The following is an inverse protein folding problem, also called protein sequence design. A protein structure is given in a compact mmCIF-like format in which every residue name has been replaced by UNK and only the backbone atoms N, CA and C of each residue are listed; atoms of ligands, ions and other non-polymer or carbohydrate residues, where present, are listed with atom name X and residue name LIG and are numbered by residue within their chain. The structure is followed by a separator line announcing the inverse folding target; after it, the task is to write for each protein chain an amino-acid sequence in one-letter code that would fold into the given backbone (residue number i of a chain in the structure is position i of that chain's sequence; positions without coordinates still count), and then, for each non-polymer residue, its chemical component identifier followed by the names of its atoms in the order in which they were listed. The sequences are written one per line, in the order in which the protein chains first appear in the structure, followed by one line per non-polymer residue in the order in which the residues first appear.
data_IF_084117120112
#
_entry.id   IF_084117120112
#
_cell.length_a   1.000
_cell.length_b   1.000
_cell.length_c   1.000
_cell.angle_alpha   90.00
_cell.angle_beta   90.00
_cell.angle_gamma   90.00
#
_symmetry.space_group_name_H-M   'P 1'
#
loop_
_entity.id
_entity.type
_entity.pdbx_description
1 polymer ?
#
# COMPACT_ATOMS: atom_id res chain seq x y z
N UNK A 1 25.13 -4.26 -17.79
CA UNK A 1 23.90 -3.52 -17.31
C UNK A 1 22.80 -4.42 -17.33
N UNK A 2 22.35 -4.34 -15.90
CA UNK A 2 20.48 -4.90 -16.07
C UNK A 2 19.26 -3.88 -16.76
N UNK A 3 18.63 -4.63 -17.19
CA UNK A 3 17.71 -4.41 -18.68
C UNK A 3 16.24 -4.09 -18.37
N UNK A 4 15.84 -5.33 -17.30
CA UNK A 4 14.68 -5.48 -16.96
C UNK A 4 14.96 -6.55 -15.61
N UNK A 5 14.10 -5.85 -14.78
CA UNK A 5 14.40 -6.30 -13.21
C UNK A 5 12.56 -6.94 -13.04
N UNK A 6 12.80 -7.76 -12.52
CA UNK A 6 11.37 -8.36 -11.39
C UNK A 6 11.56 -8.22 -10.38
N UNK A 7 9.80 -7.27 -9.55
CA UNK A 7 9.83 -7.18 -8.47
C UNK A 7 8.87 -8.28 -8.04
N UNK A 8 8.72 -8.48 -6.76
CA UNK A 8 7.94 -9.09 -6.16
C UNK A 8 7.01 -7.74 -5.31
N UNK A 9 5.90 -8.21 -5.29
CA UNK A 9 4.44 -7.45 -4.65
C UNK A 9 3.90 -8.19 -3.52
N UNK A 10 4.17 -8.20 -2.17
CA UNK A 10 3.92 -8.02 -1.09
C UNK A 10 2.40 -7.44 -0.41
N UNK A 11 2.05 -7.31 0.57
CA UNK A 11 1.04 -6.40 1.31
C UNK A 11 2.20 -6.35 2.32
N UNK A 12 3.11 -5.41 2.36
CA UNK A 12 4.11 -5.72 3.74
C UNK A 12 4.65 -4.21 2.97
N UNK A 13 4.94 -3.28 4.60
CA UNK A 13 5.90 -2.53 4.32
C UNK A 13 7.01 -2.23 3.83
N UNK A 14 7.89 -3.32 3.93
CA UNK A 14 9.36 -3.76 3.47
C UNK A 14 9.10 -4.28 2.20
N UNK A 15 7.87 -4.91 1.53
CA UNK A 15 7.90 -4.42 -0.04
C UNK A 15 7.59 -3.29 -0.47
N UNK A 16 6.86 -2.20 -0.33
CA UNK A 16 6.63 -1.20 -0.40
C UNK A 16 7.39 -0.38 -0.97
N UNK A 17 8.68 -0.53 0.04
CA UNK A 17 9.86 -0.04 0.12
C UNK A 17 10.58 -0.20 -0.77
N UNK A 18 10.80 -1.44 -1.25
CA UNK A 18 11.29 -2.63 -2.19
C UNK A 18 11.10 -2.37 -3.35
N UNK A 19 9.62 -2.00 -3.34
CA UNK A 19 9.20 -1.26 -4.81
C UNK A 19 9.48 0.08 -5.21
N UNK A 20 9.77 1.29 -4.12
CA UNK A 20 10.21 2.20 -4.32
C UNK A 20 11.92 2.17 -4.87
N UNK A 21 12.41 1.57 -4.34
CA UNK A 21 13.98 1.56 -4.37
C UNK A 21 14.70 0.74 -5.67
N UNK A 22 13.76 -0.60 -5.59
CA UNK A 22 13.74 -0.91 -7.27
C UNK A 22 13.01 0.37 -8.23
N UNK A 23 12.47 0.65 -8.33
CA UNK A 23 11.93 1.76 -9.10
C UNK A 23 13.08 2.85 -9.36
N UNK A 24 13.11 3.65 -8.37
CA UNK A 24 14.03 4.13 -8.31
C UNK A 24 15.62 3.76 -8.87
N UNK A 25 15.92 2.51 -8.48
CA UNK A 25 17.25 1.75 -9.37
C UNK A 25 16.78 1.84 -11.11
N UNK A 26 15.97 1.40 -11.16
CA UNK A 26 15.36 0.98 -13.15
C UNK A 26 15.34 2.53 -13.40
N UNK A 27 14.74 3.51 -12.49
CA UNK A 27 14.82 4.70 -13.70
C UNK A 27 16.20 5.19 -13.98
N UNK A 28 17.32 5.40 -12.71
CA UNK A 28 18.51 5.62 -12.71
C UNK A 28 19.25 4.60 -13.94
N UNK A 29 19.17 3.66 -14.58
CA UNK A 29 19.72 2.62 -15.19
C UNK A 29 19.27 2.55 -16.52
N UNK A 30 17.53 3.27 -16.60
CA UNK A 30 17.33 3.01 -17.70
C UNK A 30 16.63 1.58 -18.15
N UNK A 31 16.27 1.06 -16.92
CA UNK A 31 15.30 -0.67 -17.27
C UNK A 31 13.99 -0.41 -16.64
N UNK A 32 13.52 -1.28 -17.56
CA UNK A 32 12.12 -2.04 -16.97
C UNK A 32 11.65 -2.70 -15.80
N UNK A 33 10.48 -2.50 -15.57
CA UNK A 33 9.83 -3.37 -14.36
C UNK A 33 9.13 -4.32 -14.36
N UNK A 34 9.05 -5.96 -14.50
CA UNK A 34 7.64 -6.38 -13.88
C UNK A 34 7.48 -6.74 -12.55
N UNK A 35 6.72 -6.28 -12.10
CA UNK A 35 5.72 -6.64 -10.75
C UNK A 35 5.50 -8.07 -11.00
N UNK A 36 5.23 -8.68 -9.87
CA UNK A 36 4.87 -9.62 -9.50
C UNK A 36 4.22 -9.91 -8.16
N UNK A 37 3.06 -10.69 -8.34
CA UNK A 37 2.18 -10.81 -7.21
C UNK A 37 2.17 -12.26 -6.96
N UNK A 38 2.15 -13.16 -6.48
CA UNK A 38 2.10 -14.60 -6.46
C UNK A 38 1.16 -14.98 -5.74
N UNK A 39 -0.16 -15.51 -6.00
CA UNK A 39 -0.66 -15.70 -5.29
C UNK A 39 -1.49 -17.41 -5.06
N UNK A 40 -1.45 -17.64 -3.70
CA UNK A 40 -1.38 -18.68 -2.96
C UNK A 40 -3.33 -19.14 -3.50
N UNK A 41 -4.13 -18.55 -3.82
CA UNK A 41 -5.30 -19.20 -4.52
C UNK A 41 -5.48 -20.05 -5.01
N UNK A 42 -6.32 -21.35 -4.96
CA UNK A 42 -6.88 -22.12 -6.00
C UNK A 42 -7.75 -21.50 -7.01
N UNK A 43 -8.76 -20.72 -6.43
CA UNK A 43 -9.35 -20.59 -7.64
C UNK A 43 -9.17 -18.85 -6.99
N UNK A 44 -10.43 -19.04 -8.67
CA UNK A 44 -10.37 -17.25 -8.79
C UNK A 44 -11.12 -16.68 -8.08
N UNK A 45 -10.83 -15.33 -7.35
CA UNK A 45 -11.84 -14.77 -6.19
C UNK A 45 -11.42 -13.66 -5.86
N UNK A 46 -11.91 -12.82 -4.43
CA UNK A 46 -11.60 -11.74 -3.43
C UNK A 46 -10.09 -11.59 -3.32
N UNK A 47 -9.08 -12.62 -3.74
CA UNK A 47 -7.89 -12.04 -3.38
C UNK A 47 -7.32 -11.71 -4.73
N UNK A 48 -7.88 -12.04 -6.04
CA UNK A 48 -7.63 -11.19 -7.36
C UNK A 48 -7.69 -10.25 -7.21
N UNK A 49 -8.52 -9.44 -6.48
CA UNK A 49 -9.14 -7.93 -6.78
C UNK A 49 -8.00 -7.69 -5.90
N UNK A 50 -7.54 -7.66 -4.45
CA UNK A 50 -6.66 -7.39 -3.81
C UNK A 50 -5.26 -7.68 -4.36
N UNK A 51 -4.73 -8.71 -4.91
CA UNK A 51 -3.17 -8.53 -5.88
C UNK A 51 -3.40 -7.61 -7.27
N UNK A 52 -4.54 -7.02 -7.95
CA UNK A 52 -4.90 -6.14 -8.82
C UNK A 52 -4.71 -4.76 -8.52
N UNK A 53 -5.06 -4.89 -6.55
CA UNK A 53 -4.99 -3.24 -6.25
C UNK A 53 -3.31 -3.24 -5.71
N UNK A 54 -3.06 -4.30 -5.08
CA UNK A 54 -1.37 -3.76 -5.27
C UNK A 54 -0.60 -3.63 -6.05
N UNK A 55 -0.64 -4.36 -7.11
CA UNK A 55 -0.04 -4.54 -8.48
C UNK A 55 -0.54 -2.95 -9.14
N UNK A 56 -1.69 -2.26 -8.79
CA UNK A 56 -2.58 -1.29 -9.19
C UNK A 56 -1.69 0.08 -8.46
N UNK A 57 -1.01 -0.39 -7.46
CA UNK A 57 -0.52 0.93 -6.36
C UNK A 57 1.16 0.59 -6.91
N UNK A 58 1.94 -0.36 -7.27
CA UNK A 58 3.16 -0.34 -7.76
C UNK A 58 3.19 0.05 -9.54
N UNK A 59 2.46 -0.13 -9.80
CA UNK A 59 2.94 0.76 -11.51
C UNK A 59 2.21 2.12 -11.24
N UNK A 60 1.13 2.59 -10.47
CA UNK A 60 1.16 4.16 -10.61
C UNK A 60 2.57 4.81 -10.17
N UNK A 61 2.92 3.76 -8.88
CA UNK A 61 4.52 4.93 -8.55
C UNK A 61 5.67 4.62 -9.72
N UNK A 62 6.03 3.74 -10.74
CA UNK A 62 6.76 3.34 -11.26
C UNK A 62 6.60 4.23 -12.58
N UNK A 63 5.20 4.33 -13.15
CA UNK A 63 5.06 5.43 -14.50
C UNK A 63 4.89 6.58 -13.26
N UNK A 64 4.92 7.12 -12.72
CA UNK A 64 4.57 8.47 -11.95
C UNK A 64 5.98 9.09 -11.92
N UNK A 65 7.34 7.78 -11.99
CA UNK A 65 8.71 7.77 -12.05
C UNK A 65 8.94 7.64 -13.41
N UNK A 66 8.31 7.43 -14.94
CA UNK A 66 8.77 7.78 -16.00
C UNK A 66 9.27 6.18 -16.03
N UNK A 67 9.38 5.00 -15.22
CA UNK A 67 9.82 3.95 -15.72
C UNK A 67 8.70 3.04 -15.89
N UNK A 68 9.44 2.39 -17.42
CA UNK A 68 8.25 1.64 -17.98
C UNK A 68 8.08 0.26 -16.93
N UNK A 69 6.59 0.20 -17.31
CA UNK A 69 6.33 -0.72 -15.96
C UNK A 69 5.06 -2.21 -16.55
N UNK A 70 5.19 -3.75 -16.01
CA UNK A 70 3.94 -4.46 -16.77
C UNK A 70 3.94 -5.14 -15.28
N UNK A 71 2.42 -6.24 -14.84
CA UNK A 71 2.57 -6.40 -13.71
C UNK A 71 2.07 -8.20 -14.12
N UNK A 72 2.54 -8.86 -13.58
CA UNK A 72 1.96 -10.45 -13.44
C UNK A 72 1.36 -11.36 -12.50
N UNK A 73 0.29 -11.86 -12.36
CA UNK A 73 -0.01 -12.36 -11.44
C UNK A 73 0.22 -13.76 -11.73
N UNK A 74 1.51 -14.44 -10.62
CA UNK A 74 1.49 -16.50 -10.77
C UNK A 74 0.77 -17.04 -9.39
N UNK A 75 0.91 -18.40 -9.88
CA UNK A 75 -0.05 -19.11 -9.14
C UNK A 75 1.47 -19.91 -8.24
N UNK A 76 1.61 -19.67 -7.21
CA UNK A 76 2.38 -20.64 -6.18
C UNK A 76 2.36 -22.27 -6.61
N UNK A 77 3.01 -22.73 -7.92
CA UNK A 77 3.27 -24.03 -8.17
C UNK A 77 4.33 -24.54 -7.44
N UNK A 78 4.21 -26.04 -6.72
CA UNK A 78 4.96 -26.07 -5.38
C UNK A 78 6.17 -26.66 -5.65
N UNK A 79 6.79 -26.53 -6.83
CA UNK A 79 8.10 -27.46 -7.22
C UNK A 79 9.27 -26.44 -7.65
N UNK A 80 8.85 -25.37 -7.88
CA UNK A 80 9.22 -24.02 -8.45
C UNK A 80 9.37 -22.97 -7.53
N UNK A 81 10.66 -22.04 -8.06
CA UNK A 81 10.48 -20.68 -6.62
C UNK A 81 10.27 -20.41 -8.14
N UNK A 82 8.39 -19.11 -7.54
CA UNK A 82 7.61 -18.56 -9.10
C UNK A 82 8.35 -17.19 -9.22
N UNK A 83 9.30 -16.47 -7.97
CA UNK A 83 9.78 -15.59 -8.55
C UNK A 83 11.10 -15.60 -9.73
N UNK A 84 11.84 -16.99 -9.60
CA UNK A 84 12.62 -17.24 -10.57
C UNK A 84 11.79 -17.62 -12.35
N UNK A 85 11.02 -18.62 -11.81
CA UNK A 85 10.14 -19.00 -12.91
C UNK A 85 9.43 -17.66 -13.52
N UNK A 86 9.06 -16.79 -12.79
CA UNK A 86 8.68 -15.75 -13.76
C UNK A 86 9.83 -14.41 -14.72
N UNK A 87 10.77 -14.52 -13.40
CA UNK A 87 12.10 -13.79 -14.23
C UNK A 87 12.07 -14.51 -15.54
N UNK A 88 12.40 -15.74 -15.77
CA UNK A 88 12.81 -16.74 -16.93
C UNK A 88 12.03 -16.09 -18.06
N UNK A 89 10.42 -16.67 -17.43
CA UNK A 89 9.89 -16.35 -18.51
C UNK A 89 9.26 -15.14 -19.25
N UNK A 90 9.83 -13.69 -18.46
CA UNK A 90 9.89 -12.46 -19.08
C UNK A 90 10.97 -11.87 -19.52
N UNK A 91 11.85 -12.54 -19.21
CA UNK A 91 13.20 -12.48 -19.25
C UNK A 91 13.70 -11.45 -18.60
N UNK A 92 13.82 -11.35 -17.09
CA UNK A 92 14.56 -10.30 -16.49
C UNK A 92 15.68 -10.68 -16.12
N UNK A 93 16.78 -9.97 -15.75
CA UNK A 93 17.87 -10.13 -15.99
C UNK A 93 18.33 -9.99 -14.41
N UNK A 94 17.41 -9.60 -13.24
CA UNK A 94 17.52 -8.60 -12.07
C UNK A 94 16.30 -9.72 -11.21
N UNK A 95 16.45 -10.09 -10.47
CA UNK A 95 15.46 -10.05 -9.35
C UNK A 95 15.81 -8.90 -7.76
N UNK A 96 14.92 -8.15 -8.02
CA UNK A 96 14.56 -7.13 -6.76
C UNK A 96 13.69 -7.39 -5.46
N UNK A 97 13.65 -7.89 -4.44
CA UNK A 97 13.26 -8.17 -3.73
C UNK A 97 13.58 -7.35 -2.08
N UNK A 98 12.25 -7.72 -1.44
CA UNK A 98 12.33 -7.42 0.33
C UNK A 98 13.26 -8.80 0.73
N UNK A 99 14.26 -7.69 1.97
CA UNK A 99 14.85 -8.31 2.91
C UNK A 99 14.27 -9.75 3.95
N UNK A 100 12.91 -9.36 4.05
CA UNK A 100 11.71 -10.55 4.33
C UNK A 100 11.35 -11.80 3.64
N UNK A 101 11.77 -11.65 2.72
CA UNK A 101 11.57 -12.96 1.49
C UNK A 101 12.84 -14.34 2.32
N UNK A 102 11.86 -15.42 2.69
CA UNK A 102 13.24 -16.22 2.74
C UNK A 102 14.17 -16.38 2.24
N UNK A 103 15.61 -16.12 2.74
CA UNK A 103 16.66 -16.33 1.53
C UNK A 103 16.87 -17.79 0.85
N UNK A 104 16.90 -17.71 -0.17
CA UNK A 104 16.58 -18.76 -1.51
C UNK A 104 17.70 -20.22 -0.51
N UNK A 105 17.16 -21.24 -0.25
CA UNK A 105 18.18 -22.26 -0.33
C UNK A 105 19.55 -21.93 -0.73
N UNK A 106 20.63 -22.03 -0.28
CA UNK A 106 21.66 -21.59 -1.12
C UNK A 106 22.04 -22.66 -2.35
N UNK A 107 22.53 -22.48 -2.84
CA UNK A 107 22.86 -23.73 -4.44
C UNK A 107 23.48 -24.64 -3.72
N UNK A 108 22.80 -26.17 -3.92
CA UNK A 108 23.67 -26.92 -4.24
C UNK A 108 24.80 -27.25 -4.97
N UNK A 109 25.67 -27.04 -4.72
CA UNK A 109 27.25 -26.86 -5.27
C UNK A 109 27.13 -28.04 -5.63
N UNK A 110 26.88 -28.04 -7.66
CA UNK A 110 27.35 -28.44 -8.65
C UNK A 110 26.88 -28.30 -9.80
N UNK A 111 25.70 -27.45 -9.97
CA UNK A 111 25.21 -26.81 -11.28
C UNK A 111 25.63 -25.47 -11.82
N UNK A 112 26.19 -25.03 -12.40
CA UNK A 112 26.19 -24.05 -12.72
C UNK A 112 25.26 -23.58 -13.77
N UNK A 113 23.77 -23.34 -13.56
CA UNK A 113 22.92 -22.79 -14.30
C UNK A 113 23.45 -21.25 -14.65
N UNK A 114 23.97 -21.14 -15.37
CA UNK A 114 24.62 -19.58 -16.38
C UNK A 114 23.70 -18.69 -16.72
N UNK A 115 22.34 -19.22 -16.57
CA UNK A 115 20.60 -18.63 -16.48
C UNK A 115 19.53 -18.35 -15.59
N UNK A 116 20.17 -17.44 -14.76
CA UNK A 116 19.71 -17.47 -13.08
C UNK A 116 20.25 -15.89 -12.97
N UNK A 117 18.98 -15.20 -13.35
CA UNK A 117 18.98 -13.94 -13.13
C UNK A 117 19.70 -13.87 -11.50
N UNK A 118 20.26 -12.15 -11.56
CA UNK A 118 20.61 -12.10 -10.21
C UNK A 118 19.66 -11.32 -9.34
N UNK A 119 20.09 -11.97 -7.84
CA UNK A 119 18.99 -11.18 -6.95
C UNK A 119 19.65 -10.46 -5.71
N UNK A 120 18.67 -8.80 -5.52
CA UNK A 120 19.51 -8.03 -4.97
C UNK A 120 18.43 -7.74 -3.56
N UNK A 121 18.84 -7.73 -2.63
CA UNK A 121 17.83 -7.26 -1.99
C UNK A 121 17.93 -6.15 -0.93
N UNK A 122 16.24 -5.43 -0.44
CA UNK A 122 16.62 -4.20 0.07
C UNK A 122 16.93 -4.01 1.19
N UNK A 123 17.61 -3.29 1.92
CA UNK A 123 17.73 -3.20 3.03
C UNK A 123 16.27 -1.76 3.67
N UNK A 124 16.13 -2.19 4.74
CA UNK A 124 14.63 -1.27 5.29
C UNK A 124 15.67 -0.02 6.09
N UNK A 125 14.56 1.37 6.30
CA UNK A 125 15.81 2.15 7.18
C UNK A 125 15.72 1.68 8.48
N UNK A 126 16.75 2.03 8.90
CA UNK A 126 17.26 1.96 10.47
C UNK A 126 16.89 2.94 11.37
N UNK A 127 16.79 4.34 10.57
CA UNK A 127 16.02 5.21 11.73
C UNK A 127 14.81 5.58 12.22
N UNK A 128 14.65 5.44 13.44
CA UNK A 128 13.46 5.06 14.35
C UNK A 128 12.60 5.80 13.77
N UNK A 129 12.52 7.06 14.06
CA UNK A 129 11.40 8.52 13.35
C UNK A 129 10.81 8.07 12.27
N UNK A 130 11.73 7.92 11.36
CA UNK A 130 11.58 7.52 9.58
C UNK A 130 10.45 5.92 9.86
N UNK A 131 10.91 5.04 10.47
CA UNK A 131 10.55 3.94 10.61
C UNK A 131 8.85 3.84 11.18
N UNK A 132 9.18 4.84 12.54
CA UNK A 132 7.76 5.19 12.62
C UNK A 132 6.50 5.91 12.17
N UNK A 133 7.50 7.09 11.70
CA UNK A 133 6.39 8.26 10.64
C UNK A 133 5.70 7.28 9.44
N UNK A 134 6.59 6.46 8.36
CA UNK A 134 6.17 5.77 7.43
C UNK A 134 5.03 4.32 8.07
N UNK A 135 5.44 4.07 8.69
CA UNK A 135 4.56 2.59 9.58
C UNK A 135 3.25 3.55 9.66
N UNK A 136 3.16 4.71 10.60
CA UNK A 136 1.72 5.30 10.09
C UNK A 136 0.88 5.60 9.33
N UNK A 137 1.95 6.24 7.85
CA UNK A 137 0.93 6.44 6.98
C UNK A 137 0.73 5.09 5.92
N UNK A 138 1.60 4.31 5.95
CA UNK A 138 1.59 2.56 5.31
C UNK A 138 0.27 1.95 6.68
N UNK A 139 0.24 2.52 7.27
CA UNK A 139 -0.83 1.46 8.26
C UNK A 139 -2.30 2.33 7.76
N UNK A 140 -2.45 3.51 7.61
CA UNK A 140 -3.60 4.22 7.52
C UNK A 140 -3.96 4.07 5.86
N UNK A 141 -3.08 3.86 4.76
CA UNK A 141 -3.20 3.12 3.29
C UNK A 141 -4.03 1.77 3.46
N UNK A 142 -3.18 0.68 4.38
CA UNK A 142 -4.16 -0.51 4.71
C UNK A 142 -5.33 -0.30 4.99
N UNK A 143 -5.81 0.87 6.26
CA UNK A 143 -6.84 0.45 6.69
C UNK A 143 -8.38 1.02 6.07
N UNK A 144 -7.52 2.05 5.17
CA UNK A 144 -8.93 2.50 3.90
C UNK A 144 -8.77 1.40 2.86
N UNK A 145 -7.40 0.52 2.60
CA UNK A 145 -7.97 -0.63 1.91
C UNK A 145 -8.80 -1.61 2.15
N UNK A 146 -8.71 -1.68 3.25
CA UNK A 146 -9.64 -2.78 4.13
C UNK A 146 -10.69 -2.49 4.68
N UNK A 147 -11.14 -0.83 4.51
CA UNK A 147 -12.73 -0.21 4.85
C UNK A 147 -13.27 -0.35 3.38
N UNK A 148 -12.36 -0.29 2.32
CA UNK A 148 -12.95 -0.20 0.50
C UNK A 148 -13.30 -1.79 0.49
N UNK A 149 -12.73 -2.43 0.37
CA UNK A 149 -12.70 -4.18 0.67
C UNK A 149 -14.03 -4.36 1.12
N UNK A 150 -14.05 -3.96 2.45
CA UNK A 150 -14.68 -4.69 3.38
C UNK A 150 -16.39 -3.89 2.79
N UNK A 151 -16.67 -2.79 1.92
CA UNK A 151 -17.85 -2.32 1.66
C UNK A 151 -18.02 -2.83 0.07
N UNK A 152 -16.90 -3.33 -0.81
CA UNK A 152 -17.33 -4.17 -1.81
C UNK A 152 -17.87 -4.92 -1.49
N UNK A 153 -17.75 -5.66 -0.82
CA UNK A 153 -17.79 -7.35 -0.21
C UNK A 153 -19.81 -7.56 0.69
N UNK A 154 -19.64 -5.90 1.51
CA UNK A 154 -20.93 -5.98 1.85
C UNK A 154 -22.11 -5.57 1.14
N UNK A 155 -22.15 -4.84 -0.02
CA UNK A 155 -22.79 -4.78 -1.23
C UNK A 155 -23.04 -5.66 -2.07
N UNK A 156 -21.74 -6.50 -2.78
CA UNK A 156 -21.70 -7.93 -3.39
C UNK A 156 -22.75 -9.21 -2.53
N UNK A 157 -22.64 -9.16 -1.40
CA UNK A 157 -23.35 -10.00 -0.21
C UNK A 157 -24.40 -10.03 -0.46
N UNK A 158 -24.92 -8.77 -0.18
CA UNK A 158 -26.46 -8.20 -0.46
C UNK A 158 -27.30 -8.51 -2.23
N UNK A 159 -25.81 -7.99 -3.16
CA UNK A 159 -26.43 -8.44 -4.27
C UNK A 159 -26.86 -10.11 -4.64
N UNK A 160 -25.63 -10.50 -3.81
CA UNK A 160 -25.73 -12.37 -3.87
C UNK A 160 -27.62 -12.99 -3.37
N UNK A 161 -27.74 -12.22 -3.03
CA UNK A 161 -29.23 -12.24 -1.62
C UNK A 161 -30.19 -11.95 -2.27
N UNK A 162 -30.09 -11.13 -3.31
CA UNK A 162 -31.06 -10.27 -4.32
C UNK A 162 -31.47 -9.16 -3.60
N UNK A 163 -31.06 -8.90 -1.74
CA UNK A 163 -31.46 -7.95 -1.23
C UNK A 163 -31.06 -6.33 -1.45
N UNK A 164 -31.40 -5.72 -1.25
CA UNK A 164 -30.69 -4.25 -1.21
C UNK A 164 -29.93 -3.67 0.04
N UNK A 165 -28.72 -3.18 0.12
CA UNK A 165 -27.93 -3.18 1.18
C UNK A 165 -28.38 -2.01 1.98
N UNK A 166 -28.61 -2.17 3.31
CA UNK A 166 -29.39 -1.51 4.42
C UNK A 166 -28.39 0.31 4.22
N UNK A 167 -29.17 1.52 4.17
CA UNK A 167 -28.52 2.64 3.76
C UNK A 167 -27.76 3.19 5.33
N UNK A 168 -28.25 2.75 6.54
CA UNK A 168 -27.30 2.73 7.81
C UNK A 168 -25.64 2.20 7.41
N UNK A 169 -25.65 0.95 7.27
CA UNK A 169 -24.49 0.50 7.27
C UNK A 169 -23.50 0.91 6.30
N UNK A 170 -24.39 1.60 4.87
CA UNK A 170 -23.74 2.63 3.56
C UNK A 170 -23.00 4.04 3.83
N UNK A 171 -23.71 4.41 5.11
CA UNK A 171 -23.46 5.50 5.61
C UNK A 171 -22.16 5.49 6.72
N UNK A 172 -22.29 4.45 7.20
CA UNK A 172 -21.11 4.11 8.47
C UNK A 172 -20.11 3.64 7.27
N UNK A 173 -20.01 3.18 6.69
CA UNK A 173 -19.12 3.06 5.37
C UNK A 173 -18.42 4.26 4.99
N UNK A 174 -18.99 5.42 4.20
CA UNK A 174 -19.05 6.27 3.80
C UNK A 174 -18.19 7.11 5.02
N UNK A 175 -18.77 7.11 6.23
CA UNK A 175 -18.25 8.39 7.39
C UNK A 175 -16.88 7.50 8.05
N UNK A 176 -16.78 6.19 7.81
CA UNK A 176 -15.38 5.27 7.88
C UNK A 176 -14.36 6.04 7.07
N UNK A 177 -14.37 6.08 5.96
CA UNK A 177 -13.51 6.31 4.91
C UNK A 177 -12.81 7.99 4.69
N UNK A 178 -14.53 8.95 4.81
CA UNK A 178 -13.61 10.21 5.26
C UNK A 178 -12.90 10.76 6.40
N UNK A 179 -12.92 9.19 7.03
CA UNK A 179 -12.05 9.49 8.40
C UNK A 179 -10.85 8.87 7.97
N UNK A 180 -10.31 8.10 7.09
CA UNK A 180 -9.23 7.43 6.21
C UNK A 180 -8.83 7.90 4.89
N UNK A 181 -9.58 8.51 4.62
CA UNK A 181 -9.23 9.25 3.11
C UNK A 181 -7.96 10.31 2.86
N UNK A 182 -7.62 10.77 2.02
CA UNK A 182 -6.50 11.81 1.74
C UNK A 182 -6.44 12.59 2.87
N UNK A 183 -7.64 13.36 3.30
CA UNK A 183 -8.03 14.28 4.09
C UNK A 183 -8.49 13.99 5.88
N UNK A 184 -8.19 12.81 5.79
CA UNK A 184 -8.79 12.02 6.80
C UNK A 184 -7.79 12.10 8.04
N UNK A 185 -7.75 11.34 8.80
CA UNK A 185 -6.58 10.50 9.66
C UNK A 185 -5.20 10.88 9.15
N UNK A 186 -4.24 12.08 10.44
CA UNK A 186 -3.16 12.34 9.56
C UNK A 186 -2.84 13.28 8.75
N UNK A 187 -3.55 13.67 8.31
CA UNK A 187 -3.32 15.12 7.03
C UNK A 187 -2.97 15.94 7.24
N UNK A 188 -2.62 16.52 8.08
CA UNK A 188 -1.93 17.81 8.76
C UNK A 188 -0.44 17.18 8.84
N UNK A 189 -0.57 16.29 9.26
CA UNK A 189 1.21 15.35 9.48
C UNK A 189 1.62 15.26 7.61
N UNK A 190 0.56 14.67 7.07
CA UNK A 190 1.26 14.65 5.80
C UNK A 190 1.20 15.80 4.61
N UNK A 191 0.38 16.79 5.20
CA UNK A 191 0.53 18.02 4.34
C UNK A 191 1.75 18.69 5.40
N UNK A 192 2.55 18.80 6.31
CA UNK A 192 3.67 18.84 7.11
C UNK A 192 5.05 17.88 6.06
N UNK A 193 5.22 17.13 6.04
CA UNK A 193 5.70 16.20 5.17
C UNK A 193 5.95 16.55 3.89
N UNK A 194 4.86 16.97 3.27
CA UNK A 194 4.96 17.63 1.48
C UNK A 194 5.35 18.68 1.89
N UNK A 195 5.07 19.94 2.70
CA UNK A 195 5.84 21.16 2.75
C UNK A 195 7.27 21.18 3.23
N UNK A 196 7.76 20.05 4.13
CA UNK A 196 9.13 20.28 4.17
C UNK A 196 9.73 19.51 2.95
N UNK A 197 9.19 18.42 2.56
CA UNK A 197 9.71 18.07 1.44
C UNK A 197 10.04 19.43 0.28
N UNK A 198 9.08 20.15 0.03
CA UNK A 198 9.49 21.28 -0.74
C UNK A 198 10.00 21.95 -0.32
N UNK A 199 10.60 22.30 0.64
CA UNK A 199 11.86 23.36 1.27
C UNK A 199 12.84 22.61 1.24
N UNK A 200 13.09 21.40 1.02
CA UNK A 200 14.33 20.35 1.02
C UNK A 200 14.78 20.28 -0.50
N UNK A 201 14.29 20.01 -1.46
CA UNK A 201 14.51 19.43 -2.58
C UNK A 201 13.19 20.21 -3.60
N UNK A 202 13.31 20.83 -4.90
CA UNK A 202 12.05 20.21 -6.18
C UNK A 202 11.82 19.54 -6.94
N UNK A 203 12.44 18.31 -6.89
CA UNK A 203 13.04 17.23 -8.05
C UNK A 203 11.67 16.69 -8.12
N UNK A 204 10.35 16.36 -6.59
CA UNK A 204 9.17 15.98 -6.62
C UNK A 204 7.95 16.93 -6.64
N UNK A 205 8.85 18.53 -6.80
CA UNK A 205 7.66 19.05 -6.90
C UNK A 205 6.19 19.12 -8.16
N UNK A 206 6.31 18.73 -8.81
CA UNK A 206 5.45 18.33 -9.87
C UNK A 206 4.45 17.02 -9.08
N UNK A 207 4.69 16.29 -8.37
CA UNK A 207 4.06 15.17 -7.81
C UNK A 207 3.23 15.14 -6.78
N UNK A 208 3.82 16.44 -6.16
CA UNK A 208 3.50 16.73 -4.87
C UNK A 208 2.17 17.39 -5.12
N UNK A 209 2.29 18.30 -6.06
CA UNK A 209 1.45 19.01 -7.18
C UNK A 209 0.05 18.02 -7.82
N UNK A 210 0.64 17.00 -8.20
CA UNK A 210 -0.55 15.78 -8.96
C UNK A 210 -1.15 15.11 -7.49
N UNK A 211 -0.57 15.32 -6.42
CA UNK A 211 -1.35 14.45 -5.28
C UNK A 211 -2.03 15.54 -4.43
N UNK A 212 -1.59 16.91 -4.70
CA UNK A 212 -2.85 17.47 -4.02
C UNK A 212 -4.00 17.97 -4.89
N UNK A 213 -3.82 17.88 -6.33
CA UNK A 213 -4.84 17.90 -6.77
C UNK A 213 -5.86 16.45 -6.72
N UNK A 214 -5.28 14.91 -6.46
CA UNK A 214 -6.00 13.73 -6.66
C UNK A 214 -6.49 13.54 -5.45
N UNK A 215 -5.89 14.37 -3.73
CA UNK A 215 -6.37 14.77 -2.69
C UNK A 215 -7.78 15.36 -2.46
N UNK A 216 -7.93 16.44 -3.55
CA UNK A 216 -8.81 17.55 -3.35
C UNK A 216 -9.83 16.42 -4.32
N UNK A 217 -9.65 15.99 -5.63
CA UNK A 217 -10.71 15.08 -6.06
C UNK A 217 -11.15 14.19 -5.35
N UNK A 218 -10.38 13.15 -4.28
CA UNK A 218 -10.64 12.14 -3.20
C UNK A 218 -12.44 12.59 -2.41
N UNK A 219 -11.59 14.15 -1.98
CA UNK A 219 -13.24 14.23 -1.36
C UNK A 219 -14.32 14.38 -1.96
N UNK A 220 -14.80 15.15 -3.08
CA UNK A 220 -15.52 14.98 -4.46
C UNK A 220 -16.33 13.29 -4.48
N UNK A 221 -14.92 12.29 -4.95
CA UNK A 221 -15.62 10.79 -5.53
C UNK A 221 -16.38 10.69 -3.65
N UNK A 222 -16.17 10.88 -3.10
CA UNK A 222 -16.41 10.53 -1.21
C UNK A 222 -17.56 11.22 -1.25
N UNK A 223 -18.07 12.19 -1.91
CA UNK A 223 -19.24 12.98 -1.32
C UNK A 223 -19.69 12.68 -2.52
N UNK A 224 -19.35 12.44 -3.72
CA UNK A 224 -20.49 11.61 -4.65
C UNK A 224 -21.13 10.37 -4.35
N UNK A 225 -20.19 9.46 -3.56
CA UNK A 225 -20.65 8.26 -3.24
C UNK A 225 -21.35 8.19 -2.29
N UNK A 226 -21.62 9.22 -1.23
CA UNK A 226 -22.30 9.39 -0.35
C UNK A 226 -23.97 10.16 -0.66
N UNK A 227 -23.61 11.03 -1.65
CA UNK A 227 -24.91 11.26 -2.38
C UNK A 227 -25.78 10.28 -2.83
N UNK A 228 -25.30 8.80 -3.98
CA UNK A 228 -25.77 7.88 -4.51
C UNK A 228 -26.49 6.96 -3.44
N UNK A 229 -25.71 7.14 -2.10
CA UNK A 229 -26.56 6.08 -0.91
C UNK A 229 -27.72 7.15 0.04
N UNK A 230 -27.95 8.69 -0.59
CA UNK A 230 -28.74 9.33 -0.31
C UNK A 230 -29.78 9.71 -1.19
N UNK A 231 -30.14 8.70 -2.24
CA UNK A 231 -30.86 8.90 -3.29
C UNK A 231 -31.52 7.64 -3.64
N UNK A 232 -32.39 7.11 -2.68
CA UNK A 232 -33.53 5.81 -2.71
C UNK A 232 -32.71 4.53 -2.85
N UNK A 233 -31.93 4.31 -1.97
CA UNK A 233 -31.07 2.76 -2.22
C UNK A 233 -31.79 1.51 -2.72
N UNK A 234 -33.09 1.31 -2.78
CA UNK A 234 -33.77 0.25 -2.89
C UNK A 234 -34.34 -0.26 -4.66
N UNK A 235 -33.82 0.76 -5.66
CA UNK A 235 -33.68 0.20 -6.70
C UNK A 235 -32.29 -1.03 -6.82
N UNK A 236 -32.67 -2.13 -7.60
CA UNK A 236 -31.88 -3.13 -8.04
C UNK A 236 -30.37 -2.61 -8.57
N UNK A 237 -31.32 -1.41 -9.69
CA UNK A 237 -30.00 -0.64 -10.78
C UNK A 237 -29.28 -0.30 -10.12
N UNK A 238 -29.54 0.56 -8.40
CA UNK A 238 -28.66 1.33 -7.60
C UNK A 238 -27.56 0.62 -7.06
N UNK A 239 -27.86 -0.76 -7.24
CA UNK A 239 -26.68 -1.30 -6.10
C UNK A 239 -25.34 -1.61 -7.21
N UNK A 240 -25.40 -1.81 -8.88
CA UNK A 240 -24.58 -2.57 -9.46
C UNK A 240 -24.23 -0.72 -9.58
N UNK A 241 -24.80 0.23 -9.55
CA UNK A 241 -23.99 1.16 -9.99
C UNK A 241 -23.02 1.92 -8.97
N UNK A 242 -23.16 1.44 -7.51
CA UNK A 242 -22.99 1.84 -6.47
C UNK A 242 -21.57 0.75 -6.17
N UNK A 243 -21.68 -0.27 -6.76
CA UNK A 243 -20.57 -1.16 -6.95
C UNK A 243 -19.72 -0.68 -7.97
N UNK A 244 -20.13 -0.40 -9.27
CA UNK A 244 -18.91 -0.19 -10.24
C UNK A 244 -18.63 1.12 -9.46
N UNK A 245 -19.25 2.45 -9.23
CA UNK A 245 -18.60 3.66 -8.17
C UNK A 245 -17.58 3.11 -6.87
N UNK A 246 -17.68 2.33 -6.14
CA UNK A 246 -16.86 1.97 -5.77
C UNK A 246 -15.50 1.24 -5.78
N UNK A 247 -15.79 0.24 -7.00
CA UNK A 247 -14.68 -0.27 -7.43
C UNK A 247 -13.78 0.93 -8.39
N UNK A 248 -14.55 1.81 -9.25
CA UNK A 248 -13.63 2.69 -9.45
C UNK A 248 -12.97 3.75 -8.42
N UNK A 249 -13.78 3.84 -7.13
CA UNK A 249 -12.99 4.88 -6.52
C UNK A 249 -11.99 3.94 -5.88
N UNK A 250 -11.36 2.28 -5.67
CA UNK A 250 -10.57 1.73 -5.33
C UNK A 250 -9.52 2.40 -6.13
N UNK A 251 -9.65 1.83 -7.13
CA UNK A 251 -9.21 1.84 -8.49
C UNK A 251 -8.16 3.40 -8.14
N UNK A 252 -8.88 4.70 -8.20
CA UNK A 252 -8.59 6.08 -7.98
C UNK A 252 -7.73 6.31 -6.82
N UNK A 253 -8.09 5.29 -5.38
CA UNK A 253 -7.23 5.43 -4.53
C UNK A 253 -5.76 4.63 -4.32
N UNK A 254 -6.20 4.09 -5.28
CA UNK A 254 -4.80 3.06 -5.57
C UNK A 254 -3.76 3.58 -6.44
N UNK A 255 -4.21 4.25 -6.96
CA UNK A 255 -3.55 5.13 -7.95
C UNK A 255 -2.72 6.07 -7.11
N UNK A 256 -3.03 7.34 -6.23
CA UNK A 256 -2.49 8.30 -5.72
C UNK A 256 -1.64 7.75 -4.10
N UNK A 257 -2.11 6.48 -4.16
CA UNK A 257 -1.61 5.83 -2.91
C UNK A 257 0.14 5.20 -3.69
N UNK A 258 -0.03 4.47 -4.68
CA UNK A 258 0.99 3.97 -5.46
C UNK A 258 2.11 5.16 -6.10
N UNK A 259 1.76 6.71 -6.17
CA UNK A 259 2.21 7.60 -6.43
C UNK A 259 2.78 8.22 -4.89
N UNK A 260 2.52 8.17 -3.86
CA UNK A 260 2.68 8.85 -2.99
C UNK A 260 3.78 7.63 -2.15
N UNK A 261 3.33 6.13 -2.54
CA UNK A 261 4.46 4.90 -2.02
C UNK A 261 5.51 4.88 -2.82
N UNK A 262 5.73 5.31 -4.10
CA UNK A 262 6.47 5.09 -4.99
C UNK A 262 7.86 5.91 -5.43
N UNK A 263 6.97 7.37 -5.29
CA UNK A 263 7.85 8.79 -5.69
C UNK A 263 8.64 9.29 -4.43
N UNK A 264 7.02 9.74 -3.29
CA UNK A 264 7.46 10.61 -2.14
C UNK A 264 7.83 10.15 -0.90
N UNK A 265 7.41 8.94 -0.52
CA UNK A 265 7.97 8.04 0.34
C UNK A 265 9.50 7.86 0.36
N UNK A 266 10.14 7.62 -0.73
CA UNK A 266 11.72 7.25 -1.09
C UNK A 266 12.75 8.67 -1.72
N UNK A 267 11.52 9.67 -1.67
CA UNK A 267 12.55 11.08 -2.09
C UNK A 267 12.41 11.77 -0.61
N UNK A 268 11.35 11.20 0.59
CA UNK A 268 11.28 12.21 1.45
C UNK A 268 12.56 11.35 2.71
N UNK A 269 12.29 10.06 2.22
CA UNK A 269 13.50 9.17 3.35
C UNK A 269 15.19 9.51 2.91
N UNK A 270 15.40 9.96 1.19
CA UNK A 270 16.53 10.91 0.33
C UNK A 270 16.77 12.13 1.15
N UNK A 271 15.87 13.39 0.85
CA UNK A 271 16.46 14.53 1.01
C UNK A 271 15.75 15.00 2.53
N UNK A 272 15.14 14.02 3.17
CA UNK A 272 14.53 14.99 4.57
C UNK A 272 15.54 14.44 5.37
N UNK A 273 15.69 15.55 6.23
CA UNK A 273 16.78 15.26 7.44
C UNK A 273 16.11 14.61 8.93
N UNK A 274 17.06 13.92 9.80
CA UNK A 274 16.51 13.31 10.92
C UNK A 274 15.58 14.46 11.63
N UNK A 275 16.09 15.57 12.26
CA UNK A 275 15.40 16.41 12.35
C UNK A 275 13.96 16.45 11.87
N UNK A 276 14.03 16.80 10.55
CA UNK A 276 12.59 16.87 10.05
C UNK A 276 12.06 15.83 10.26
N UNK A 277 12.48 14.35 10.18
CA UNK A 277 11.48 13.25 10.60
C UNK A 277 11.08 12.98 12.00
N UNK A 278 11.65 13.85 12.96
CA UNK A 278 11.46 13.86 14.27
C UNK A 278 10.49 14.74 14.56
N UNK A 279 9.95 15.79 14.11
CA UNK A 279 9.01 17.31 14.02
C UNK A 279 7.99 16.01 13.22
N UNK A 280 8.27 15.46 11.74
CA UNK A 280 6.76 14.66 11.39
C UNK A 280 6.58 13.64 12.40
N UNK A 281 7.54 12.95 13.27
CA UNK A 281 6.81 11.53 14.17
C UNK A 281 6.22 12.20 15.12
N UNK A 282 6.39 13.39 15.43
CA UNK A 282 5.80 13.96 17.17
C UNK A 282 3.96 14.61 16.53
N UNK A 283 4.16 15.34 15.41
CA UNK A 283 3.27 15.72 14.76
C UNK A 283 1.94 14.45 14.39
N UNK A 284 2.47 12.79 14.08
CA UNK A 284 1.45 12.30 13.66
C UNK A 284 1.32 11.37 15.21
N UNK A 285 1.94 11.42 16.19
CA UNK A 285 1.75 10.85 17.46
C UNK A 285 0.89 11.41 18.12
N UNK A 286 0.59 13.08 17.87
CA UNK A 286 -0.19 13.84 18.42
C UNK A 286 -1.32 13.85 17.87
N UNK A 287 -1.64 13.37 16.42
CA UNK A 287 -2.80 13.16 15.65
C UNK A 287 -3.87 12.00 15.90
N UNK A 288 -3.17 11.08 16.45
CA UNK A 288 -3.05 9.61 16.92
C UNK A 288 -4.75 9.96 17.44
N UNK A 289 -5.89 9.18 17.36
CA UNK A 289 -6.72 9.07 18.09
C UNK A 289 -6.44 8.45 19.59
N UNK A 290 -6.56 9.21 20.46
CA UNK A 290 -6.51 8.63 22.06
C UNK A 290 -7.28 7.20 21.98
N UNK A 291 -6.30 6.09 21.82
CA UNK A 291 -6.75 4.58 22.04
C UNK A 291 -7.58 4.07 23.35
N UNK A 292 -8.86 3.37 23.65
CA UNK A 292 -8.68 3.17 24.67
C UNK A 292 -8.07 3.02 25.84
N UNK A 293 -7.86 4.13 26.63
CA UNK A 293 -6.56 4.13 27.49
C UNK A 293 -6.08 2.68 27.98
N UNK A 294 -5.29 2.23 28.20
CA UNK A 294 -5.01 1.23 28.94
C UNK A 294 -4.78 1.53 30.77
N UNK A 295 -6.57 1.10 30.57
CA UNK A 295 -6.90 0.47 31.69
C UNK A 295 -6.53 -0.98 32.34
N UNK A 296 -5.09 -1.20 32.34
CA UNK A 296 -5.00 -2.43 33.32
C UNK A 296 -2.98 -1.77 34.51
N UNK A 297 -3.14 -0.87 34.50
CA UNK A 297 -2.26 -0.76 35.36
C UNK A 297 -2.43 -2.19 36.46
N UNK A 298 -1.20 -3.13 36.55
CA UNK A 298 -1.08 -4.03 37.76
C UNK A 298 -0.89 -3.37 38.81
N UNK A 299 -2.31 -3.95 39.62
CA UNK A 299 -2.17 -3.64 40.79
C UNK A 299 -0.91 -4.99 41.79
N UNK A 300 0.33 -4.61 41.52
CA UNK A 300 1.08 -5.49 42.49
C UNK A 300 0.07 -5.49 44.20
N UNK A 301 -0.66 -6.86 43.95
CA UNK A 301 -0.97 -6.90 45.37
C UNK A 301 0.19 -7.48 46.20
N UNK A 302 0.65 -6.74 47.13
CA UNK A 302 1.73 -7.27 48.39
C UNK A 302 1.19 -8.23 48.97
N UNK A 303 1.65 -10.10 49.21
CA UNK A 303 0.81 -10.77 50.23
C UNK A 303 1.09 -10.10 51.35
N UNK A 304 0.42 -10.27 52.20
CA UNK A 304 -0.29 -10.56 53.18
C UNK A 304 0.76 -11.16 54.34
N UNK A 305 1.87 -10.70 54.50
CA UNK A 305 3.10 -11.24 55.74
C UNK A 305 1.85 -11.27 57.26
N UNK A 306 1.08 -12.38 57.26
CA UNK A 306 1.07 -12.68 58.74
C UNK A 306 0.58 -14.47 59.02
N UNK A 307 1.54 -14.91 59.74
CA UNK A 307 1.15 -15.97 60.59
C UNK A 307 2.72 -16.17 61.03
N UNK A 308 2.86 -16.27 62.47
CA UNK A 308 3.75 -16.90 63.43
C UNK A 308 4.90 -16.97 63.42
#
# INVERSE_FOLDING_TARGET
MYRHLLVPVEDTDTSIEAIGQATEFAQAIGARVTFLYVSSAVLPGPADEHAAELLARAEAGARAQGVPCASVVAQSEQACDPALAQARRHGCDLIFAAASRPAMAAPVAGTPDASRPAMLTCGTDARPAVQASIGVLLGAHRALAEALHAWLDAIRAERERGDAPQARTLREAVDRLHGLAARGFGANAKESLFRRLRKRTSVVNAELDELERLHQRDGELLDGLAGMIGRNPHAASTAGELEQAVSAYVRFVSEWMGREQGVILPAARRYLSYADWTEINDEFNCAAPAGPAASNRYSISEPDGSHA
#
